data_IF_743416911992
#
_entry.id   IF_743416911992
#
_cell.length_a   1.000
_cell.length_b   1.000
_cell.length_c   1.000
_cell.angle_alpha   90.00
_cell.angle_beta   90.00
_cell.angle_gamma   90.00
#
_symmetry.space_group_name_H-M   'P 1'
#
loop_
_entity.id
_entity.type
_entity.pdbx_description
1 polymer ?
#
# COMPACT_ATOMS: atom_id res chain seq x y z
N UNK A 1 -10.26 -17.73 -31.46
CA UNK A 1 -10.25 -16.41 -31.09
C UNK A 1 -9.46 -16.37 -29.70
N UNK A 2 -8.45 -16.26 -29.23
CA UNK A 2 -8.45 -15.56 -27.82
C UNK A 2 -8.81 -14.02 -27.80
N UNK A 3 -10.24 -13.97 -26.65
CA UNK A 3 -10.59 -12.49 -26.48
C UNK A 3 -9.68 -12.24 -25.54
N UNK A 4 -9.33 -10.89 -26.19
CA UNK A 4 -7.97 -10.16 -24.92
C UNK A 4 -9.05 -9.61 -23.89
N UNK A 5 -8.73 -9.70 -22.77
CA UNK A 5 -9.29 -9.33 -21.04
C UNK A 5 -8.58 -8.34 -20.92
N UNK A 6 -9.63 -7.07 -21.17
CA UNK A 6 -8.95 -5.95 -20.03
C UNK A 6 -9.37 -6.28 -18.94
N UNK A 7 -8.51 -5.37 -17.97
CA UNK A 7 -8.50 -5.35 -16.79
C UNK A 7 -8.04 -4.00 -16.43
N UNK A 8 -9.49 -2.84 -15.98
CA UNK A 8 -9.77 -1.47 -16.50
C UNK A 8 -8.79 -0.76 -14.86
N UNK A 9 -8.98 -1.54 -13.84
CA UNK A 9 -8.48 -1.06 -12.73
C UNK A 9 -9.06 0.21 -11.84
N UNK A 10 -10.23 0.03 -12.34
CA UNK A 10 -11.12 2.01 -11.85
C UNK A 10 -10.95 2.24 -10.34
N UNK A 11 -11.35 1.00 -9.59
CA UNK A 11 -10.67 1.07 -7.79
C UNK A 11 -9.21 0.33 -7.93
N UNK A 12 -9.01 -0.22 -8.40
CA UNK A 12 -7.63 -0.53 -8.25
C UNK A 12 -6.48 -0.60 -9.19
N UNK A 13 -5.93 1.22 -9.23
CA UNK A 13 -6.04 2.11 -7.99
C UNK A 13 -6.43 3.19 -9.19
N UNK A 14 -7.03 3.43 -10.05
CA UNK A 14 -7.45 5.07 -10.67
C UNK A 14 -8.26 5.60 -9.65
N UNK A 15 -9.27 4.86 -8.43
CA UNK A 15 -9.59 6.27 -7.84
C UNK A 15 -8.84 6.93 -7.12
N UNK A 16 -7.56 5.95 -6.47
CA UNK A 16 -6.66 6.54 -5.41
C UNK A 16 -5.47 7.75 -6.03
N UNK A 17 -5.69 7.23 -7.45
CA UNK A 17 -4.50 8.47 -8.02
C UNK A 17 -5.77 9.76 -8.59
N UNK A 18 -6.97 9.96 -9.13
CA UNK A 18 -7.96 10.69 -9.26
C UNK A 18 -8.27 10.97 -7.68
N UNK A 19 -7.97 10.53 -6.47
CA UNK A 19 -8.06 11.70 -5.15
C UNK A 19 -6.85 12.01 -5.25
N UNK A 20 -5.68 11.77 -5.56
CA UNK A 20 -4.56 12.28 -5.50
C UNK A 20 -5.03 13.74 -6.07
N UNK A 21 -4.80 13.60 -7.34
CA UNK A 21 -4.71 14.82 -7.99
C UNK A 21 -5.47 15.80 -7.64
N UNK A 22 -7.00 15.66 -7.19
CA UNK A 22 -7.77 16.57 -6.70
C UNK A 22 -7.17 16.98 -5.34
N UNK A 23 -7.15 16.18 -4.57
CA UNK A 23 -6.04 16.59 -3.43
C UNK A 23 -4.77 17.77 -3.77
N UNK A 24 -3.77 17.57 -4.69
CA UNK A 24 -3.18 18.06 -5.24
C UNK A 24 -3.42 19.64 -5.49
N UNK A 25 -4.70 19.76 -6.24
CA UNK A 25 -5.57 20.42 -6.54
C UNK A 25 -5.89 22.10 -5.57
N UNK A 26 -6.37 20.35 -4.15
CA UNK A 26 -6.58 21.55 -2.90
C UNK A 26 -5.62 21.96 -2.59
N UNK A 27 -4.76 21.75 -2.19
CA UNK A 27 -3.49 21.63 -1.55
C UNK A 27 -2.78 23.68 -2.16
N UNK A 28 -2.87 23.07 -3.40
CA UNK A 28 -2.42 24.22 -4.01
C UNK A 28 -3.20 25.24 -3.98
N UNK A 29 -4.52 25.47 -4.34
CA UNK A 29 -5.43 26.82 -3.64
C UNK A 29 -5.17 27.01 -2.52
N UNK A 30 -4.94 26.13 -1.65
CA UNK A 30 -4.97 26.16 -0.10
C UNK A 30 -3.54 26.93 0.51
N UNK A 31 -2.00 26.95 -0.64
CA UNK A 31 -0.97 26.61 0.16
C UNK A 31 -0.24 27.15 0.97
N UNK A 32 -1.17 28.45 1.19
CA UNK A 32 -0.73 29.26 2.70
C UNK A 32 -0.98 28.29 3.78
N UNK A 33 -1.71 27.57 3.70
CA UNK A 33 -2.54 26.68 5.01
C UNK A 33 -1.54 25.84 5.72
N UNK A 34 -0.21 25.56 4.79
CA UNK A 34 0.62 24.40 4.43
C UNK A 34 1.96 25.00 5.31
N UNK A 35 2.86 24.37 6.30
CA UNK A 35 4.66 24.97 6.49
C UNK A 35 5.36 23.83 6.20
N UNK A 36 4.59 22.61 5.41
CA UNK A 36 5.27 21.55 4.38
C UNK A 36 5.16 21.49 2.87
N UNK A 37 6.02 21.34 2.50
CA UNK A 37 5.74 20.62 1.08
C UNK A 37 5.14 19.63 0.95
N UNK A 38 4.41 19.50 -0.01
CA UNK A 38 3.69 17.95 -0.17
C UNK A 38 3.99 17.80 -1.44
N UNK A 39 4.53 16.24 -1.87
CA UNK A 39 4.93 16.09 -2.65
C UNK A 39 4.11 14.68 -3.06
N UNK A 40 3.59 14.70 -4.65
CA UNK A 40 2.51 13.95 -4.85
C UNK A 40 3.43 12.99 -5.60
N UNK A 41 2.80 12.03 -5.72
CA UNK A 41 3.78 10.85 -6.82
C UNK A 41 2.99 9.49 -6.54
N UNK A 42 2.39 9.01 -8.34
CA UNK A 42 2.15 8.24 -8.36
C UNK A 42 2.98 6.65 -8.92
N UNK A 43 2.83 6.14 -8.44
CA UNK A 43 3.72 4.71 -8.05
C UNK A 43 3.63 3.79 -9.26
N UNK A 44 4.14 3.22 -10.07
CA UNK A 44 3.88 2.26 -10.33
C UNK A 44 4.63 0.92 -10.49
N UNK A 45 4.25 -0.26 -11.15
CA UNK A 45 4.79 -1.50 -10.77
C UNK A 45 4.01 -2.02 -9.77
N UNK A 46 3.27 -2.06 -9.36
CA UNK A 46 2.86 -2.61 -7.99
C UNK A 46 2.43 -4.08 -7.67
N UNK A 47 2.17 -4.60 -9.27
CA UNK A 47 2.43 -5.80 -9.22
C UNK A 47 3.49 -6.62 -9.10
N UNK A 48 4.57 -5.97 -9.27
CA UNK A 48 6.35 -5.91 -9.02
C UNK A 48 6.58 -5.88 -7.13
N UNK A 49 5.71 -6.25 -6.40
CA UNK A 49 5.93 -6.02 -4.90
C UNK A 49 6.18 -4.77 -4.86
N UNK A 50 5.54 -3.79 -5.65
CA UNK A 50 5.49 -2.05 -4.98
C UNK A 50 6.87 -1.87 -5.69
N UNK A 51 7.33 -1.93 -6.09
CA UNK A 51 8.84 -2.24 -6.91
C UNK A 51 9.16 -0.63 -6.76
N UNK A 52 8.07 0.21 -7.65
CA UNK A 52 7.96 1.64 -7.58
C UNK A 52 8.21 2.53 -6.41
N UNK A 53 7.60 2.25 -5.50
CA UNK A 53 7.85 2.98 -3.91
C UNK A 53 9.41 2.68 -4.04
N UNK A 54 9.57 1.62 -3.61
CA UNK A 54 10.74 0.53 -3.55
C UNK A 54 12.45 1.83 -3.88
N UNK A 55 11.86 1.90 -5.71
CA UNK A 55 12.35 2.25 -6.49
C UNK A 55 13.05 4.00 -5.95
N UNK A 56 11.76 4.57 -5.97
CA UNK A 56 11.35 5.77 -5.54
C UNK A 56 12.87 6.58 -4.18
N UNK A 57 12.55 5.10 -3.30
CA UNK A 57 13.55 5.52 -2.30
C UNK A 57 14.50 5.59 -1.47
N UNK A 58 14.98 4.37 -2.67
CA UNK A 58 16.24 3.88 -2.97
C UNK A 58 17.13 4.53 -4.40
N UNK A 59 16.25 4.71 -4.95
CA UNK A 59 17.28 5.53 -6.41
C UNK A 59 17.04 6.78 -6.71
N UNK A 60 15.27 7.16 -6.45
CA UNK A 60 15.10 8.28 -7.27
C UNK A 60 15.23 9.54 -6.64
N UNK A 61 14.13 8.97 -5.41
CA UNK A 61 14.20 10.55 -4.50
C UNK A 61 15.75 11.09 -3.52
N UNK A 62 16.81 10.27 -2.85
CA UNK A 62 17.99 10.68 -3.55
C UNK A 62 18.34 11.59 -1.37
N UNK A 63 16.84 11.58 -0.74
CA UNK A 63 16.80 11.99 0.26
C UNK A 63 15.09 11.51 1.23
N UNK A 64 15.86 10.44 1.58
CA UNK A 64 14.86 9.52 2.15
C UNK A 64 14.27 10.23 3.34
N UNK A 65 15.51 10.48 4.22
CA UNK A 65 15.05 10.72 5.86
C UNK A 65 14.24 12.88 5.63
N UNK A 66 14.28 13.21 4.42
CA UNK A 66 13.36 14.49 4.33
C UNK A 66 11.90 14.42 4.43
N UNK A 67 11.56 13.07 4.25
CA UNK A 67 10.33 12.69 4.60
C UNK A 67 9.51 12.58 5.41
N UNK A 68 8.80 13.70 6.05
CA UNK A 68 8.31 13.72 7.52
C UNK A 68 7.16 12.58 7.88
N UNK A 69 6.59 12.15 6.45
CA UNK A 69 5.20 11.33 6.61
C UNK A 69 4.96 10.84 5.08
N UNK A 70 4.13 9.63 4.74
CA UNK A 70 3.76 9.21 3.90
C UNK A 70 2.05 8.59 4.40
N UNK A 71 0.98 9.55 3.21
CA UNK A 71 -0.10 9.24 2.90
C UNK A 71 -0.16 7.97 1.64
N UNK A 72 -0.34 7.29 1.80
CA UNK A 72 -1.20 6.02 0.71
C UNK A 72 -2.51 6.46 0.14
N UNK A 73 -2.90 6.23 -0.87
CA UNK A 73 -4.67 6.25 -1.23
C UNK A 73 -4.77 5.19 -1.84
N UNK A 74 -5.18 4.07 -1.81
CA UNK A 74 -5.25 2.71 -2.22
C UNK A 74 -6.53 2.11 -2.21
N UNK A 75 -7.06 1.97 -3.06
CA UNK A 75 -8.48 1.70 -3.56
C UNK A 75 -9.77 2.07 -2.76
N UNK A 76 -9.94 3.83 -3.32
CA UNK A 76 -10.76 4.45 -2.67
C UNK A 76 -12.16 4.88 -3.33
N UNK A 77 -12.45 4.26 -3.81
CA UNK A 77 -13.65 4.21 -5.32
C UNK A 77 -15.08 3.08 -4.72
N UNK A 78 -14.79 2.11 -3.61
CA UNK A 78 -15.90 2.17 -3.03
C UNK A 78 -16.26 1.95 -1.64
N UNK A 79 -16.66 3.29 -1.00
CA UNK A 79 -16.90 3.68 0.40
C UNK A 79 -18.05 2.97 1.06
N UNK A 80 -19.07 2.12 0.43
CA UNK A 80 -20.35 2.01 0.55
C UNK A 80 -19.82 0.24 1.38
N UNK A 81 -18.32 0.18 1.43
CA UNK A 81 -17.76 -1.62 2.19
C UNK A 81 -17.28 -0.68 3.16
N UNK A 82 -16.82 0.51 3.53
CA UNK A 82 -16.14 0.90 4.43
C UNK A 82 -15.03 2.08 4.16
N UNK A 83 -14.81 2.98 5.00
CA UNK A 83 -13.60 3.67 5.15
C UNK A 83 -12.69 3.67 5.97
N UNK A 84 -11.31 3.15 5.72
CA UNK A 84 -10.11 3.19 6.80
C UNK A 84 -9.03 3.60 6.85
N UNK A 85 -8.64 3.43 7.71
CA UNK A 85 -6.99 4.01 8.02
C UNK A 85 -6.21 3.11 8.83
N UNK A 86 -5.00 2.84 8.63
CA UNK A 86 -3.85 1.92 8.93
C UNK A 86 -2.92 2.70 9.11
N UNK A 87 -2.17 2.88 10.36
CA UNK A 87 -1.03 3.70 10.54
C UNK A 87 0.13 2.43 11.33
N UNK A 88 -0.09 1.82 11.05
CA UNK A 88 1.35 0.42 11.58
C UNK A 88 0.90 1.14 13.00
N UNK A 89 0.23 1.26 13.88
CA UNK A 89 -0.27 1.94 14.98
C UNK A 89 0.82 2.91 15.40
N UNK A 90 1.44 3.55 14.59
CA UNK A 90 2.31 4.78 14.52
C UNK A 90 1.44 5.87 15.49
N UNK A 91 1.78 6.03 17.10
CA UNK A 91 0.97 7.03 18.08
C UNK A 91 0.66 8.47 17.77
N UNK A 92 1.70 8.98 16.64
CA UNK A 92 1.49 10.40 16.78
C UNK A 92 0.21 11.05 15.28
N UNK A 93 0.43 9.71 14.40
CA UNK A 93 -0.91 9.54 13.61
C UNK A 93 -1.85 9.05 13.78
N UNK A 94 -2.19 8.66 14.87
CA UNK A 94 -3.39 8.14 15.65
C UNK A 94 -3.72 9.24 16.05
N UNK A 95 -3.08 10.01 16.99
CA UNK A 95 -3.43 11.36 17.49
C UNK A 95 -4.24 12.51 16.57
N UNK A 96 -3.20 12.47 15.46
CA UNK A 96 -4.11 13.26 14.33
C UNK A 96 -5.50 12.72 14.18
N UNK A 97 -5.61 11.30 13.69
CA UNK A 97 -6.74 10.82 13.29
C UNK A 97 -8.20 10.62 14.64
N UNK A 98 -7.16 10.60 16.15
CA UNK A 98 -8.29 11.07 17.09
C UNK A 98 -8.60 12.30 16.96
N UNK A 99 -7.85 13.68 16.77
CA UNK A 99 -8.34 14.36 17.18
C UNK A 99 -9.23 15.13 15.69
N UNK A 100 -9.11 14.73 14.93
CA UNK A 100 -10.15 14.58 13.76
C UNK A 100 -11.76 14.19 13.66
N UNK A 101 -11.73 13.20 14.56
CA UNK A 101 -12.58 12.45 15.12
C UNK A 101 -13.58 13.14 16.33
N UNK A 102 -12.54 14.00 16.97
CA UNK A 102 -13.64 14.83 17.33
C UNK A 102 -14.45 15.83 17.17
N UNK A 103 -13.97 16.14 15.64
CA UNK A 103 -14.07 17.55 14.78
C UNK A 103 -15.61 17.20 13.98
N UNK A 104 -16.47 18.14 13.49
CA UNK A 104 -17.20 17.63 12.21
C UNK A 104 -16.39 17.57 11.23
N UNK A 105 -16.76 15.75 10.54
CA UNK A 105 -16.06 15.34 9.40
C UNK A 105 -17.08 15.04 8.81
N UNK A 106 -17.11 15.26 6.97
CA UNK A 106 -18.17 14.54 6.34
C UNK A 106 -18.16 13.50 6.18
N UNK A 107 -17.08 12.17 7.02
CA UNK A 107 -17.19 10.99 6.60
C UNK A 107 -15.95 10.92 7.93
N UNK A 108 -15.62 9.78 8.97
CA UNK A 108 -14.44 9.20 9.72
C UNK A 108 -14.48 8.16 9.18
N UNK A 109 -13.23 7.52 9.00
CA UNK A 109 -12.41 6.10 8.69
C UNK A 109 -12.21 5.36 10.13
N UNK A 110 -12.71 4.35 9.64
CA UNK A 110 -12.16 3.35 10.84
C UNK A 110 -10.58 3.17 11.28
N UNK A 111 -10.07 3.75 12.05
CA UNK A 111 -9.02 3.26 12.54
C UNK A 111 -8.89 1.37 12.74
N UNK A 112 -7.80 0.96 12.13
CA UNK A 112 -7.54 -0.56 11.95
C UNK A 112 -5.98 -0.41 12.61
N UNK A 113 -6.07 -1.67 13.67
CA UNK A 113 -4.94 -2.06 13.74
C UNK A 113 -4.23 -3.51 12.94
N UNK A 114 -4.61 -3.77 11.94
CA UNK A 114 -4.22 -4.76 11.04
C UNK A 114 -4.48 -4.42 9.82
N UNK A 115 -3.19 -4.69 9.27
CA UNK A 115 -2.78 -3.91 8.05
C UNK A 115 -4.18 -4.79 6.64
N UNK A 116 -4.62 -3.72 6.27
CA UNK A 116 -5.66 -4.35 5.32
C UNK A 116 -5.21 -5.33 4.12
N UNK A 117 -4.11 -5.10 3.11
CA UNK A 117 -3.35 -5.39 2.77
C UNK A 117 -1.97 -5.06 2.20
N UNK A 118 -1.20 -5.45 1.47
CA UNK A 118 0.14 -4.98 1.35
C UNK A 118 -0.16 -3.65 0.32
N UNK A 119 0.49 -2.61 0.51
CA UNK A 119 0.81 -1.76 -0.74
C UNK A 119 2.03 -0.58 -0.28
N UNK A 120 1.96 0.42 -0.95
CA UNK A 120 3.25 1.11 -1.31
C UNK A 120 4.10 1.54 0.03
N UNK A 121 2.76 1.79 1.37
CA UNK A 121 3.56 2.31 2.06
C UNK A 121 4.32 1.64 3.28
N UNK A 122 4.14 0.36 3.10
CA UNK A 122 5.38 -0.70 3.71
C UNK A 122 6.74 -0.28 3.23
N UNK A 123 7.06 0.47 1.95
CA UNK A 123 8.51 0.75 1.59
C UNK A 123 9.23 2.06 2.57
N UNK A 124 7.52 2.94 2.78
CA UNK A 124 8.00 3.78 3.76
C UNK A 124 8.18 3.45 5.08
N UNK A 125 7.59 2.94 5.67
CA UNK A 125 7.34 2.21 6.87
C UNK A 125 9.02 1.59 7.10
N UNK A 126 9.47 0.82 6.34
CA UNK A 126 10.52 -0.04 6.65
C UNK A 126 11.60 0.84 6.77
N UNK A 127 11.61 2.14 6.09
CA UNK A 127 12.69 3.25 6.42
C UNK A 127 12.26 4.42 7.87
N UNK A 128 11.82 4.04 8.32
CA UNK A 128 11.01 4.13 9.67
C UNK A 128 10.62 5.84 8.96
N UNK A 129 9.69 6.02 8.38
CA UNK A 129 8.82 7.13 7.83
C UNK A 129 7.51 7.06 8.53
N UNK A 130 6.64 7.84 9.21
CA UNK A 130 5.36 7.98 9.51
C UNK A 130 4.44 7.68 8.59
N UNK A 131 3.83 6.34 8.32
CA UNK A 131 2.84 5.89 6.89
C UNK A 131 1.38 5.82 7.78
N UNK A 132 0.77 6.43 6.96
CA UNK A 132 -0.92 6.13 6.92
C UNK A 132 -1.34 5.61 5.60
N UNK A 133 -2.40 4.61 5.68
CA UNK A 133 -2.78 3.94 4.45
C UNK A 133 -4.44 4.56 4.49
N UNK A 134 -5.29 5.15 3.54
CA UNK A 134 -6.47 5.65 3.43
C UNK A 134 -7.33 4.17 2.38
N UNK A 135 -7.82 3.44 2.54
CA UNK A 135 -9.10 2.32 1.74
C UNK A 135 -10.42 2.28 1.93
N UNK A 136 -10.64 1.57 0.90
CA UNK A 136 -12.43 1.21 0.97
C UNK A 136 -12.58 -0.46 1.83
N UNK A 137 -10.89 -0.79 1.30
CA UNK A 137 -10.90 -2.03 1.83
C UNK A 137 -10.87 -3.30 0.39
N UNK A 138 -10.61 -4.20 0.54
CA UNK A 138 -11.20 -5.38 -0.49
C UNK A 138 -12.51 -5.32 -1.28
N UNK A 139 -12.66 -5.67 -2.12
CA UNK A 139 -13.80 -5.20 -3.20
C UNK A 139 -13.74 -7.12 -3.68
N UNK A 140 -15.00 -7.38 -4.36
CA UNK A 140 -14.78 -8.66 -5.26
C UNK A 140 -14.41 -8.32 -6.81
N UNK A 141 -14.65 -7.13 -7.01
CA UNK A 141 -14.31 -7.07 -8.44
C UNK A 141 -12.93 -6.60 -8.57
N UNK A 142 -11.84 -6.43 -7.74
CA UNK A 142 -10.49 -6.66 -7.96
C UNK A 142 -9.36 -7.82 -8.21
N UNK A 143 -8.75 -6.99 -9.34
CA UNK A 143 -8.18 -7.50 -10.39
C UNK A 143 -9.03 -8.44 -11.38
N UNK A 144 -9.98 -7.80 -11.58
CA UNK A 144 -11.12 -8.26 -12.46
C UNK A 144 -11.13 -7.82 -13.54
N UNK A 145 -11.96 -7.68 -14.76
CA UNK A 145 -12.74 -7.51 -15.98
C UNK A 145 -13.70 -6.43 -15.22
N UNK A 146 -14.26 -6.60 -13.85
CA UNK A 146 -15.32 -6.29 -13.61
C UNK A 146 -15.11 -4.78 -12.81
N UNK A 147 -13.73 -4.57 -12.27
CA UNK A 147 -13.41 -3.52 -12.12
C UNK A 147 -13.63 -2.00 -13.25
N UNK A 148 -14.53 -2.01 -12.93
CA UNK A 148 -14.69 -0.37 -14.03
C UNK A 148 -15.48 0.65 -13.09
N UNK A 149 -15.32 1.54 -14.17
CA UNK A 149 -16.05 3.14 -13.35
C UNK A 149 -17.37 2.73 -12.62
N UNK A 150 -18.37 1.70 -13.09
CA UNK A 150 -19.75 1.50 -12.67
C UNK A 150 -19.60 1.13 -11.35
N UNK A 151 -18.65 1.04 -10.59
CA UNK A 151 -18.91 0.50 -9.23
C UNK A 151 -18.30 1.48 -8.46
N UNK A 152 -17.59 2.86 -9.30
CA UNK A 152 -17.66 4.05 -8.32
C UNK A 152 -18.10 4.71 -7.63
N UNK A 153 -17.90 4.99 -6.79
CA UNK A 153 -19.48 5.99 -5.44
C UNK A 153 -18.62 7.34 -5.63
N UNK A 154 -19.06 7.93 -6.55
CA UNK A 154 -17.95 9.48 -6.97
C UNK A 154 -18.55 10.25 -5.11
N UNK A 155 -19.72 9.97 -5.01
CA UNK A 155 -20.12 10.89 -3.66
C UNK A 155 -19.78 10.39 -2.36
N UNK A 156 -19.28 9.27 -2.13
CA UNK A 156 -18.73 8.62 -1.33
C UNK A 156 -16.92 8.98 -1.22
N UNK A 157 -16.45 8.98 -2.44
CA UNK A 157 -15.48 9.74 -3.02
C UNK A 157 -14.92 10.89 -2.58
N UNK A 158 -15.99 12.16 -2.76
CA UNK A 158 -15.69 13.20 -2.55
C UNK A 158 -15.91 13.65 -1.03
N UNK A 159 -16.67 12.79 -0.29
CA UNK A 159 -16.48 13.27 1.21
C UNK A 159 -15.18 12.45 2.16
N UNK A 160 -14.61 11.55 1.58
CA UNK A 160 -13.29 10.65 2.16
C UNK A 160 -12.01 11.54 1.76
N UNK A 161 -12.48 12.06 0.34
CA UNK A 161 -11.63 13.52 0.18
C UNK A 161 -10.97 14.52 1.07
N UNK A 162 -12.39 14.85 1.52
CA UNK A 162 -12.42 16.26 1.68
C UNK A 162 -11.81 15.74 3.51
N UNK A 163 -12.24 14.67 3.89
CA UNK A 163 -11.34 13.78 5.27
C UNK A 163 -9.76 13.91 5.05
N UNK A 164 -9.53 13.21 3.66
CA UNK A 164 -7.90 13.16 3.13
C UNK A 164 -7.13 14.51 3.36
N UNK A 165 -8.12 15.68 2.85
CA UNK A 165 -7.40 16.86 2.83
C UNK A 165 -7.28 17.51 4.87
N UNK A 166 -8.25 17.40 5.04
CA UNK A 166 -8.26 17.65 6.51
C UNK A 166 -7.31 17.06 6.98
N UNK A 167 -6.82 15.91 7.34
CA UNK A 167 -5.74 14.83 7.34
C UNK A 167 -4.40 15.82 6.98
N UNK A 168 -4.48 15.92 5.78
CA UNK A 168 -3.08 16.31 5.24
C UNK A 168 -2.87 17.56 5.85
N UNK A 169 -3.89 18.31 5.99
CA UNK A 169 -3.95 19.94 6.59
C UNK A 169 -3.03 19.69 7.93
N UNK A 170 -3.61 19.20 8.92
CA UNK A 170 -3.47 18.54 9.88
C UNK A 170 -1.97 18.64 9.97
N UNK A 171 -1.28 17.41 9.02
CA UNK A 171 0.20 17.29 9.18
C UNK A 171 1.32 17.82 8.84
N UNK A 172 0.73 18.74 7.62
CA UNK A 172 1.55 19.19 6.65
C UNK A 172 1.61 21.02 7.37
N UNK A 173 0.32 21.34 7.98
CA UNK A 173 0.19 22.49 8.40
C UNK A 173 0.63 22.78 9.89
N UNK A 174 0.89 21.45 10.40
CA UNK A 174 1.24 21.51 11.79
C UNK A 174 2.68 21.73 12.24
N UNK A 175 2.94 22.66 13.28
CA UNK A 175 4.55 23.02 13.41
C UNK A 175 5.49 21.84 14.06
N UNK A 176 4.81 20.43 14.44
CA UNK A 176 5.64 19.63 15.12
C UNK A 176 5.67 18.35 13.79
N UNK A 177 6.65 17.97 13.56
CA UNK A 177 6.50 16.66 12.46
C UNK A 177 6.06 15.03 13.34
N UNK A 178 5.31 13.95 12.61
CA UNK A 178 5.11 13.05 13.64
C UNK A 178 6.38 12.30 13.54
N UNK A 179 6.91 11.88 14.61
CA UNK A 179 7.73 10.59 14.84
C UNK A 179 7.32 9.38 14.91
N UNK A 180 8.13 8.75 14.18
CA UNK A 180 8.07 7.05 14.12
C UNK A 180 8.37 6.45 15.17
N UNK A 181 6.87 5.69 15.64
CA UNK A 181 6.70 5.40 17.17
C UNK A 181 6.03 4.25 16.92
N UNK A 182 6.97 2.79 16.59
CA UNK A 182 6.41 1.70 16.14
C UNK A 182 5.90 1.23 17.30
N UNK A 183 4.54 0.47 17.73
CA UNK A 183 4.38 -0.13 18.91
C UNK A 183 4.88 -1.71 19.07
N UNK A 184 6.36 -1.68 19.40
CA UNK A 184 6.40 -3.16 19.85
C UNK A 184 5.89 -4.18 20.28
N UNK A 185 5.16 -4.47 19.42
CA UNK A 185 4.44 -5.63 20.20
C UNK A 185 5.09 -6.56 20.17
N UNK A 186 5.50 -7.40 21.27
CA UNK A 186 6.26 -8.58 21.51
C UNK A 186 5.11 -9.70 20.64
N UNK A 187 5.59 -10.42 19.43
CA UNK A 187 4.70 -11.39 18.96
C UNK A 187 6.51 -12.44 19.12
N UNK A 188 5.83 -13.14 19.70
CA UNK A 188 7.44 -14.71 19.73
C UNK A 188 7.60 -15.05 18.33
N UNK A 189 8.23 -14.14 17.76
CA UNK A 189 8.39 -14.87 15.78
C UNK A 189 9.66 -14.33 15.71
N UNK A 190 10.63 -14.78 14.36
CA UNK A 190 11.29 -13.97 14.10
C UNK A 190 11.27 -12.63 14.01
N UNK A 191 12.02 -11.40 14.33
CA UNK A 191 11.59 -10.32 14.42
C UNK A 191 11.69 -10.01 13.30
N UNK A 192 10.32 -8.93 12.53
CA UNK A 192 10.88 -8.34 11.33
C UNK A 192 11.96 -7.35 11.04
N UNK A 193 12.27 -7.02 12.51
CA UNK A 193 13.49 -6.26 12.98
C UNK A 193 14.88 -6.37 11.69
N UNK A 194 14.92 -8.06 11.58
CA UNK A 194 15.87 -8.22 10.67
C UNK A 194 15.62 -8.65 9.56
N UNK A 195 14.20 -8.18 8.88
CA UNK A 195 13.87 -8.79 7.45
C UNK A 195 14.22 -7.26 6.97
N UNK A 196 15.41 -7.99 5.54
CA UNK A 196 15.15 -7.16 4.47
C UNK A 196 14.56 -7.08 3.41
N UNK A 197 13.90 -5.60 2.84
CA UNK A 197 13.48 -5.97 1.56
C UNK A 197 14.46 -7.13 0.40
N UNK A 198 14.49 -7.98 -0.52
CA UNK A 198 14.93 -8.36 -1.40
C UNK A 198 15.49 -7.10 -2.43
N UNK A 199 15.19 -6.25 -2.56
CA UNK A 199 15.04 -4.90 -3.17
C UNK A 199 16.70 -4.27 -2.34
N UNK A 200 16.32 -3.93 -1.15
CA UNK A 200 17.56 -3.36 0.02
C UNK A 200 18.54 -4.61 0.48
N UNK A 201 18.57 -5.73 -0.08
CA UNK A 201 19.77 -6.27 -0.13
C UNK A 201 21.02 -6.04 -0.58
N UNK A 202 22.01 -5.59 -0.07
CA UNK A 202 23.70 -5.52 -0.70
C UNK A 202 24.13 -6.56 -1.19
N UNK A 203 23.49 -7.70 -1.04
CA UNK A 203 24.03 -9.26 -2.31
C UNK A 203 22.51 -9.62 -1.97
N UNK A 204 22.00 -10.07 -3.16
CA UNK A 204 20.81 -10.12 -3.04
C UNK A 204 20.59 -11.85 -3.01
N UNK A 205 19.45 -12.25 -2.70
CA UNK A 205 19.50 -14.38 -2.52
C UNK A 205 19.09 -14.38 -4.08
N UNK A 206 20.66 -15.39 -4.21
CA UNK A 206 20.22 -15.89 -5.84
C UNK A 206 20.32 -17.10 -5.81
N UNK A 207 19.60 -18.05 -6.90
CA UNK A 207 18.89 -19.27 -6.90
C UNK A 207 19.95 -19.80 -8.25
N UNK A 208 20.38 -20.73 -7.90
CA UNK A 208 21.13 -21.53 -8.54
C UNK A 208 22.35 -20.84 -9.85
N UNK A 209 22.88 -19.67 -8.71
CA UNK A 209 23.80 -18.56 -9.11
C UNK A 209 23.01 -17.61 -10.17
N UNK A 210 22.06 -17.98 -10.33
CA UNK A 210 21.18 -16.73 -11.13
C UNK A 210 20.27 -15.44 -9.93
N UNK A 211 20.37 -14.38 -10.36
CA UNK A 211 19.23 -13.59 -9.77
C UNK A 211 18.08 -13.74 -10.12
N UNK A 212 17.73 -14.36 -11.40
CA UNK A 212 16.51 -14.27 -12.00
C UNK A 212 15.96 -15.39 -11.57
N UNK A 213 14.61 -14.63 -10.94
CA UNK A 213 13.59 -15.45 -10.10
C UNK A 213 12.83 -16.11 -10.43
N UNK A 214 12.77 -16.18 -12.21
CA UNK A 214 11.58 -16.99 -12.89
C UNK A 214 12.86 -18.35 -13.23
N UNK A 215 13.95 -18.87 -13.18
CA UNK A 215 14.23 -19.70 -12.63
C UNK A 215 14.14 -20.33 -11.80
N UNK A 216 14.06 -19.52 -10.34
CA UNK A 216 13.43 -20.38 -8.94
C UNK A 216 11.93 -20.58 -9.37
N UNK A 217 10.97 -19.63 -10.03
CA UNK A 217 9.68 -20.58 -10.90
C UNK A 217 9.67 -21.63 -11.14
N UNK A 218 10.47 -21.57 -12.21
CA UNK A 218 10.42 -22.76 -13.20
C UNK A 218 11.19 -23.93 -12.60
N UNK A 219 11.98 -23.89 -12.06
CA UNK A 219 12.73 -25.59 -11.28
C UNK A 219 11.95 -25.52 -10.30
N UNK A 220 11.79 -25.29 -9.54
CA UNK A 220 10.50 -25.72 -8.13
C UNK A 220 9.87 -25.23 -7.50
N UNK A 221 9.07 -24.20 -8.59
CA UNK A 221 7.71 -23.49 -7.99
C UNK A 221 6.55 -24.48 -8.81
N UNK A 222 6.92 -24.06 -10.46
CA UNK A 222 5.85 -24.70 -11.48
C UNK A 222 6.32 -26.42 -11.55
N UNK A 223 6.63 -27.24 -10.76
CA UNK A 223 6.84 -28.52 -11.32
C UNK A 223 6.32 -29.45 -9.78
N UNK A 224 5.78 -28.51 -8.98
CA UNK A 224 5.34 -28.38 -7.95
C UNK A 224 4.37 -28.48 -7.44
N UNK A 225 3.53 -27.29 -8.00
CA UNK A 225 2.28 -26.58 -7.66
C UNK A 225 1.57 -27.22 -9.04
N UNK A 226 0.10 -28.12 -8.02
CA UNK A 226 -0.76 -28.70 -8.30
C UNK A 226 -1.54 -28.19 -8.56
N UNK A 227 -2.87 -27.75 -9.94
CA UNK A 227 -3.62 -26.78 -9.66
C UNK A 227 -4.87 -28.02 -9.48
N UNK A 228 -5.69 -27.20 -8.09
CA UNK A 228 -6.64 -28.33 -7.97
C UNK A 228 -7.68 -28.91 -9.13
N UNK A 229 -8.36 -30.22 -8.83
CA UNK A 229 -9.19 -30.35 -9.84
C UNK A 229 -10.27 -29.84 -10.16
N UNK A 230 -10.79 -29.75 -8.72
CA UNK A 230 -12.16 -28.34 -8.94
C UNK A 230 -12.15 -27.10 -9.32
N UNK A 231 -10.55 -26.54 -9.52
CA UNK A 231 -10.57 -25.15 -9.83
C UNK A 231 -10.81 -25.45 -11.82
N UNK A 232 -9.57 -26.49 -11.94
CA UNK A 232 -9.51 -26.73 -13.16
C UNK A 232 -11.00 -26.96 -14.02
N UNK A 233 -12.01 -27.72 -13.36
CA UNK A 233 -13.37 -28.10 -14.00
C UNK A 233 -14.24 -26.83 -13.82
N UNK A 234 -13.97 -25.74 -13.19
CA UNK A 234 -14.50 -24.47 -12.81
C UNK A 234 -14.12 -23.35 -13.87
N UNK A 235 -13.30 -23.65 -14.26
CA UNK A 235 -12.25 -22.57 -15.34
C UNK A 235 -11.98 -21.66 -14.70
N UNK A 236 -11.73 -21.62 -12.83
CA UNK A 236 -11.02 -20.77 -12.22
C UNK A 236 -9.65 -20.38 -12.54
N UNK A 237 -9.36 -19.24 -12.73
CA UNK A 237 -8.06 -19.09 -13.06
C UNK A 237 -7.73 -17.77 -11.55
N UNK A 238 -6.10 -17.87 -11.44
CA UNK A 238 -6.08 -16.23 -10.59
C UNK A 238 -4.62 -16.41 -10.41
N UNK A 239 -4.28 -15.24 -9.80
CA UNK A 239 -3.08 -14.70 -9.42
C UNK A 239 -2.48 -15.02 -8.16
N UNK A 240 -1.50 -16.03 -7.42
CA UNK A 240 -1.66 -16.36 -6.20
C UNK A 240 -0.18 -15.38 -5.26
N UNK A 241 -0.50 -14.47 -4.66
CA UNK A 241 0.71 -14.29 -3.97
C UNK A 241 1.13 -14.63 -2.57
N UNK A 242 3.20 -15.24 -2.61
CA UNK A 242 3.46 -15.61 -1.82
C UNK A 242 4.55 -15.01 -1.32
N UNK A 243 4.64 -14.40 -0.21
CA UNK A 243 5.40 -13.87 0.60
C UNK A 243 5.89 -14.98 1.24
N UNK A 244 7.71 -15.03 1.67
CA UNK A 244 8.17 -15.88 2.27
C UNK A 244 9.52 -15.12 2.75
N UNK A 245 10.15 -15.74 3.82
CA UNK A 245 11.68 -14.99 4.20
C UNK A 245 12.47 -15.87 3.72
N UNK A 246 13.69 -15.33 3.32
CA UNK A 246 15.24 -16.37 3.23
C UNK A 246 15.96 -16.55 4.10
N UNK A 247 16.40 -17.04 4.95
CA UNK A 247 17.48 -16.78 6.10
C UNK A 247 18.45 -16.64 5.61
N UNK A 248 19.67 -16.35 6.34
CA UNK A 248 21.03 -16.45 6.10
C UNK A 248 21.49 -17.41 5.39
N UNK A 249 21.39 -18.83 5.59
CA UNK A 249 21.76 -20.28 5.00
C UNK A 249 20.93 -20.22 4.06
N UNK A 250 20.05 -19.68 3.24
CA UNK A 250 19.31 -19.43 2.53
C UNK A 250 18.15 -20.39 1.95
N UNK A 251 18.14 -20.49 3.22
CA UNK A 251 16.23 -21.66 3.16
C UNK A 251 15.19 -20.51 3.67
N UNK A 252 13.83 -21.61 2.59
CA UNK A 252 12.62 -20.75 3.09
C UNK A 252 11.57 -20.85 4.32
N UNK A 253 11.53 -19.49 5.06
CA UNK A 253 10.56 -19.38 5.80
C UNK A 253 9.58 -18.91 6.15
N UNK A 254 8.67 -18.94 7.19
CA UNK A 254 7.70 -18.11 7.11
C UNK A 254 6.81 -17.68 5.79
N UNK A 255 6.68 -18.59 4.91
CA UNK A 255 5.77 -18.57 3.99
C UNK A 255 4.24 -18.25 3.98
N UNK A 256 3.99 -17.52 3.55
CA UNK A 256 2.04 -16.80 3.64
C UNK A 256 1.53 -16.88 2.40
N UNK A 257 0.30 -17.02 2.01
CA UNK A 257 -0.83 -17.15 1.18
C UNK A 257 -1.46 -15.41 1.31
#
# INVERSE_FOLDING_TARGET
RKTERIYYGANGNASGLAMMLELARMVQTNSVLFRRSVLFVAFGASAESFAGSWYFLNRSFGDAESIDAMINLDMLGTGSNGFYAYTSSNADLNSVLSKLGGELQPIHPTLTSSEPYPSDHRAFYSKEIPSVMFTTGKYPEHNTEKDTESIIEYEVMERELEYIYNFTLALAGSSSKPAFRSVKTVAKGPSYDDVVSYYDCDVRPSFLNSYDISRFLEKWVYQYVRYPESAVRAGIQGRVMVEFIIDKEGKVTDARV
#
